data_IF_346356491026
#
_entry.id   IF_346356491026
#
_cell.length_a   1.000
_cell.length_b   1.000
_cell.length_c   1.000
_cell.angle_alpha   90.00
_cell.angle_beta   90.00
_cell.angle_gamma   90.00
#
_symmetry.space_group_name_H-M   'P 1'
#
loop_
_entity.id
_entity.type
_entity.pdbx_description
1 polymer ?
#
# COMPACT_ATOMS: atom_id res chain seq x y z
N UNK A 1 -15.44 17.68 -50.76
CA UNK A 1 -15.20 18.66 -49.22
C UNK A 1 -14.53 17.99 -48.47
N UNK A 2 -13.23 18.50 -47.94
CA UNK A 2 -12.20 18.08 -47.52
C UNK A 2 -12.62 18.01 -46.08
N UNK A 3 -12.70 16.77 -45.28
CA UNK A 3 -12.99 16.92 -43.42
C UNK A 3 -11.75 17.30 -42.80
N UNK A 4 -11.87 18.64 -41.98
CA UNK A 4 -10.98 19.19 -40.89
C UNK A 4 -10.61 18.95 -39.74
N UNK A 5 -10.51 17.70 -39.64
CA UNK A 5 -9.51 16.66 -38.88
C UNK A 5 -8.37 16.28 -39.17
N UNK A 6 -7.52 16.34 -40.00
CA UNK A 6 -6.23 16.07 -40.27
C UNK A 6 -5.10 16.92 -39.69
N UNK A 7 -5.34 18.27 -38.98
CA UNK A 7 -4.06 18.95 -38.31
C UNK A 7 -4.31 18.88 -36.48
N UNK A 8 -4.22 17.72 -35.80
CA UNK A 8 -4.12 17.66 -34.53
C UNK A 8 -2.43 17.35 -34.76
N UNK A 9 -1.51 18.53 -34.59
CA UNK A 9 -0.25 18.35 -34.39
C UNK A 9 0.02 16.81 -33.32
N UNK A 10 0.96 16.32 -33.82
CA UNK A 10 1.04 15.02 -32.80
C UNK A 10 2.08 16.14 -31.46
N UNK A 11 1.36 16.08 -30.35
CA UNK A 11 2.36 16.46 -29.04
C UNK A 11 3.28 15.83 -29.21
N UNK A 12 4.17 15.75 -29.96
CA UNK A 12 5.89 15.37 -29.49
C UNK A 12 6.20 16.60 -28.74
N UNK A 13 5.85 16.56 -27.61
CA UNK A 13 6.87 17.41 -26.88
C UNK A 13 8.12 16.46 -26.94
N UNK A 14 9.03 16.64 -27.39
CA UNK A 14 10.46 16.27 -26.78
C UNK A 14 10.63 16.22 -25.48
N UNK A 15 10.51 15.64 -24.42
CA UNK A 15 10.98 15.51 -23.14
C UNK A 15 12.16 15.74 -23.30
N UNK A 16 12.81 17.39 -22.60
CA UNK A 16 14.29 17.28 -22.95
C UNK A 16 14.54 15.71 -21.86
N UNK A 17 15.27 14.86 -22.56
CA UNK A 17 15.74 14.15 -21.76
C UNK A 17 17.02 14.90 -20.73
N UNK A 18 16.86 15.38 -19.49
CA UNK A 18 17.85 15.15 -18.52
C UNK A 18 18.89 14.30 -18.50
N UNK A 19 19.63 14.44 -18.57
CA UNK A 19 21.01 13.48 -18.77
C UNK A 19 21.13 12.98 -17.20
N UNK A 20 20.22 11.84 -17.13
CA UNK A 20 20.08 11.27 -16.17
C UNK A 20 20.93 10.37 -16.09
N UNK A 21 22.09 9.77 -14.84
CA UNK A 21 23.04 8.34 -15.23
C UNK A 21 22.34 7.34 -15.08
N UNK A 22 22.49 6.71 -16.30
CA UNK A 22 21.81 4.84 -16.18
C UNK A 22 21.27 4.20 -15.41
N UNK A 23 20.67 3.67 -15.35
CA UNK A 23 20.15 3.05 -13.59
C UNK A 23 21.26 2.57 -13.35
N UNK A 24 21.90 1.67 -13.29
CA UNK A 24 23.28 0.75 -12.83
C UNK A 24 24.28 1.64 -12.02
N UNK A 25 24.44 3.26 -12.42
CA UNK A 25 25.12 4.23 -11.61
C UNK A 25 24.88 5.41 -10.77
N UNK A 26 23.47 5.34 -11.01
CA UNK A 26 22.30 5.96 -9.67
C UNK A 26 22.91 5.54 -8.37
N UNK A 27 23.19 6.63 -7.48
CA UNK A 27 23.30 6.24 -6.18
C UNK A 27 21.89 6.20 -5.50
N UNK A 28 21.54 5.72 -4.44
CA UNK A 28 20.37 6.04 -4.12
C UNK A 28 20.09 7.47 -3.33
N UNK A 29 18.67 8.02 -3.08
CA UNK A 29 18.15 9.02 -3.09
C UNK A 29 18.84 9.35 -1.63
N UNK A 30 19.39 10.21 -1.22
CA UNK A 30 19.23 10.59 0.30
C UNK A 30 17.89 10.66 1.12
N UNK A 31 17.79 11.14 2.30
CA UNK A 31 17.00 11.67 2.98
C UNK A 31 16.48 13.05 2.63
N UNK A 32 17.74 13.87 2.51
CA UNK A 32 17.34 15.38 2.15
C UNK A 32 16.97 15.57 0.81
N UNK A 33 17.05 14.72 -0.28
CA UNK A 33 16.67 14.89 -1.75
C UNK A 33 15.68 14.04 -1.84
N UNK A 34 14.82 12.85 -0.98
CA UNK A 34 13.40 12.41 -0.94
C UNK A 34 12.38 12.84 -0.26
N UNK A 35 13.45 13.84 0.53
CA UNK A 35 11.98 14.82 1.84
C UNK A 35 11.31 15.75 0.96
N UNK A 36 10.44 16.13 1.57
CA UNK A 36 9.21 16.79 0.66
C UNK A 36 9.26 18.02 2.06
N UNK A 37 7.61 18.55 2.16
CA UNK A 37 7.39 18.82 3.23
C UNK A 37 7.43 18.58 4.53
N UNK A 38 7.86 19.32 5.93
CA UNK A 38 8.21 18.77 6.97
C UNK A 38 6.80 18.35 7.62
N UNK A 39 7.02 16.80 8.41
CA UNK A 39 5.88 16.20 8.43
C UNK A 39 5.12 16.79 10.00
N UNK A 40 4.21 16.87 10.01
CA UNK A 40 2.75 17.56 10.91
C UNK A 40 2.14 17.12 11.50
N UNK A 41 2.52 15.68 11.73
CA UNK A 41 2.13 14.33 13.10
C UNK A 41 2.47 14.99 14.85
N UNK A 42 1.74 14.80 15.42
CA UNK A 42 2.12 15.16 17.06
C UNK A 42 3.14 14.79 16.89
N UNK A 43 4.09 15.35 18.09
CA UNK A 43 5.10 14.58 18.32
C UNK A 43 5.06 12.92 19.69
N UNK A 44 5.86 12.53 18.76
CA UNK A 44 5.76 11.21 19.30
C UNK A 44 5.61 10.15 18.46
N UNK A 45 4.35 10.23 17.25
CA UNK A 45 3.44 9.77 16.80
C UNK A 45 4.13 8.97 15.92
N UNK A 46 4.03 7.42 15.82
CA UNK A 46 4.39 6.21 15.46
C UNK A 46 4.40 6.38 13.59
N UNK A 47 4.11 7.17 12.95
CA UNK A 47 3.82 7.13 11.51
C UNK A 47 5.41 8.24 11.10
N UNK A 48 6.01 8.81 12.23
CA UNK A 48 7.73 9.57 12.33
C UNK A 48 8.43 8.41 11.71
N UNK A 49 8.69 7.40 12.67
CA UNK A 49 9.50 6.26 12.36
C UNK A 49 8.83 5.40 11.17
N UNK A 50 7.71 5.24 10.49
CA UNK A 50 7.99 4.78 9.17
C UNK A 50 8.18 5.35 8.17
N UNK A 51 7.66 6.64 8.41
CA UNK A 51 8.04 8.07 7.37
C UNK A 51 9.58 7.18 7.39
N UNK A 52 10.35 7.91 8.26
CA UNK A 52 11.74 7.71 8.33
C UNK A 52 12.78 6.13 7.67
N UNK A 53 11.58 5.10 7.72
CA UNK A 53 12.37 3.81 7.23
C UNK A 53 11.52 3.65 5.80
N UNK A 54 10.56 4.46 5.70
CA UNK A 54 10.16 4.51 4.00
C UNK A 54 11.55 5.01 2.99
N UNK A 55 11.57 6.31 4.22
CA UNK A 55 13.43 6.91 3.38
C UNK A 55 14.59 6.16 2.96
N UNK A 56 15.06 5.56 4.13
CA UNK A 56 15.87 4.40 4.62
C UNK A 56 15.60 3.52 3.27
N UNK A 57 14.37 2.64 2.89
CA UNK A 57 14.14 1.69 2.16
C UNK A 57 14.63 2.38 0.18
N UNK A 58 13.75 3.66 0.46
CA UNK A 58 14.61 3.95 -1.09
C UNK A 58 15.63 4.31 -1.00
N UNK A 59 16.43 4.81 -0.08
CA UNK A 59 17.61 4.72 -0.38
C UNK A 59 18.76 3.79 -0.61
N UNK A 60 18.49 2.55 -0.17
CA UNK A 60 19.08 1.19 0.20
C UNK A 60 18.75 0.37 -1.26
N UNK A 61 17.23 0.61 -1.74
CA UNK A 61 16.99 0.05 -2.81
C UNK A 61 17.28 1.01 -4.30
N UNK A 62 18.32 2.00 -3.80
CA UNK A 62 18.60 2.57 -4.82
C UNK A 62 17.22 3.63 -5.73
N UNK A 63 16.14 3.42 -5.63
CA UNK A 63 15.11 3.72 -6.24
C UNK A 63 15.12 5.80 -6.69
N UNK A 64 14.53 5.99 -7.38
CA UNK A 64 14.35 7.49 -8.00
C UNK A 64 13.18 7.89 -8.15
N UNK A 65 12.73 9.24 -8.11
CA UNK A 65 12.11 9.94 -7.74
C UNK A 65 10.88 9.10 -8.70
N UNK A 66 11.32 9.24 -10.09
CA UNK A 66 10.31 8.67 -11.23
C UNK A 66 9.95 7.28 -11.61
N UNK A 67 10.66 6.68 -10.26
CA UNK A 67 9.94 5.52 -10.29
C UNK A 67 9.07 4.93 -8.99
N UNK A 68 8.81 6.00 -8.39
CA UNK A 68 8.39 5.57 -7.08
C UNK A 68 6.87 6.58 -7.16
N UNK A 69 5.94 5.96 -6.69
CA UNK A 69 4.65 6.65 -6.74
C UNK A 69 4.14 6.52 -5.22
N UNK A 70 3.64 7.15 -4.42
CA UNK A 70 3.29 7.06 -3.24
C UNK A 70 1.69 7.69 -3.22
N UNK A 71 0.80 6.56 -2.65
CA UNK A 71 -0.39 7.03 -2.60
C UNK A 71 -1.14 6.78 -1.64
N UNK A 72 -1.91 7.96 -1.01
CA UNK A 72 -2.30 7.34 0.44
C UNK A 72 -4.62 7.80 0.25
N UNK A 73 -4.74 7.45 1.23
CA UNK A 73 -6.18 8.11 1.28
C UNK A 73 -6.14 9.08 2.49
N UNK A 74 -7.38 9.47 3.23
CA UNK A 74 -7.56 10.34 4.08
C UNK A 74 -7.08 9.73 5.86
N UNK A 75 -6.25 10.42 6.33
CA UNK A 75 -6.06 10.34 7.95
C UNK A 75 -4.71 10.69 8.18
N UNK A 76 -4.49 10.82 9.46
CA UNK A 76 -2.64 11.16 10.13
C UNK A 76 -1.68 10.08 8.83
N UNK A 77 -2.09 9.32 8.71
CA UNK A 77 -0.96 8.24 8.26
C UNK A 77 -1.28 8.37 6.21
N UNK A 78 -2.23 8.84 5.91
CA UNK A 78 -2.50 8.89 4.64
C UNK A 78 -1.86 10.92 4.10
N UNK A 79 -0.95 11.08 5.12
CA UNK A 79 -0.21 12.63 4.33
C UNK A 79 1.06 12.01 4.29
N UNK A 80 1.48 10.85 3.86
CA UNK A 80 3.04 10.89 3.42
C UNK A 80 3.15 11.06 1.79
N UNK A 81 2.11 11.03 1.31
CA UNK A 81 2.45 11.81 -0.13
C UNK A 81 2.85 13.40 -0.27
N UNK A 82 2.49 13.96 0.62
CA UNK A 82 3.35 15.20 1.20
C UNK A 82 4.34 15.38 1.33
N UNK A 83 5.07 14.34 2.30
CA UNK A 83 6.57 14.58 2.97
C UNK A 83 7.30 13.92 2.48
N UNK A 84 6.99 13.12 0.57
CA UNK A 84 7.94 12.51 -0.39
C UNK A 84 8.26 13.00 -1.48
N UNK A 85 9.24 13.72 -1.98
CA UNK A 85 9.52 14.03 -3.12
C UNK A 85 9.60 12.70 -4.16
N UNK A 86 8.37 12.35 -4.92
CA UNK A 86 8.46 11.85 -5.55
C UNK A 86 7.10 11.59 -6.38
N UNK A 87 6.30 10.96 -7.25
CA UNK A 87 4.95 11.08 -7.35
C UNK A 87 3.73 11.09 -6.28
N UNK A 88 3.52 11.48 -5.65
CA UNK A 88 2.20 11.70 -4.52
C UNK A 88 0.90 11.91 -5.36
N UNK A 89 0.11 11.16 -4.43
CA UNK A 89 -1.63 11.05 -4.49
C UNK A 89 -1.86 11.04 -2.97
N UNK A 90 -2.64 12.14 -2.85
CA UNK A 90 -3.54 12.33 -1.49
C UNK A 90 -5.06 12.50 -1.92
N UNK A 91 -5.62 11.28 -2.05
CA UNK A 91 -6.95 11.25 -2.64
C UNK A 91 -8.17 11.23 -1.35
N UNK A 92 -9.17 10.72 -2.31
CA UNK A 92 -10.26 10.77 -1.39
C UNK A 92 -10.48 9.54 -0.17
N UNK A 93 -10.90 9.42 1.23
CA UNK A 93 -10.83 8.82 2.21
C UNK A 93 -11.94 7.84 1.67
N UNK A 94 -10.89 6.40 2.13
CA UNK A 94 -11.09 5.22 1.65
C UNK A 94 -10.97 4.95 -0.30
N UNK A 95 -10.77 5.35 -0.72
CA UNK A 95 -10.40 5.51 -2.33
C UNK A 95 -9.13 5.08 -2.82
N UNK A 96 -8.15 4.89 -2.06
CA UNK A 96 -6.65 5.21 -2.63
C UNK A 96 -6.38 3.55 -2.54
N UNK A 97 -6.89 2.18 -2.37
CA UNK A 97 -6.44 1.50 -3.43
C UNK A 97 -7.06 1.18 -4.84
N UNK A 98 -7.91 2.14 -5.28
CA UNK A 98 -9.18 1.74 -6.32
C UNK A 98 -8.46 3.20 -7.37
N UNK A 99 -8.15 4.28 -6.87
CA UNK A 99 -7.11 4.52 -7.51
C UNK A 99 -5.53 4.04 -7.81
N UNK A 100 -4.76 3.52 -6.65
CA UNK A 100 -3.27 2.88 -7.01
C UNK A 100 -3.81 1.62 -7.83
N UNK A 101 -5.13 1.19 -7.96
CA UNK A 101 -5.35 -0.12 -8.93
C UNK A 101 -4.86 0.43 -10.48
N UNK A 102 -5.43 1.87 -10.50
CA UNK A 102 -5.58 2.06 -11.97
C UNK A 102 -3.67 2.36 -12.12
N UNK A 103 -2.66 3.21 -11.12
CA UNK A 103 -1.86 3.17 -11.73
C UNK A 103 -0.70 1.85 -11.73
N UNK A 104 -1.10 0.88 -10.84
CA UNK A 104 -0.42 -0.50 -11.27
C UNK A 104 -0.75 -0.81 -12.42
N UNK A 105 -1.66 -0.70 -12.96
CA UNK A 105 -1.99 -1.21 -14.33
C UNK A 105 -1.77 -0.22 -15.56
N UNK A 106 -1.40 0.80 -15.35
CA UNK A 106 -1.37 1.58 -16.02
C UNK A 106 0.16 1.82 -16.36
N UNK A 107 1.24 1.56 -15.39
CA UNK A 107 2.34 1.92 -15.01
C UNK A 107 3.11 1.20 -14.09
N UNK A 108 3.05 -0.55 -14.79
CA UNK A 108 2.99 -1.48 -13.91
C UNK A 108 4.67 -1.71 -13.32
N UNK A 109 5.91 -0.46 -14.36
CA UNK A 109 6.82 -0.24 -14.25
C UNK A 109 7.25 1.25 -13.09
N UNK A 110 6.51 1.07 -12.10
CA UNK A 110 6.65 2.12 -10.94
C UNK A 110 6.50 1.06 -9.88
N UNK A 111 7.13 1.45 -8.60
CA UNK A 111 7.19 1.13 -7.76
C UNK A 111 5.70 1.80 -6.94
N UNK A 112 5.04 1.11 -6.56
CA UNK A 112 3.78 1.22 -6.24
C UNK A 112 3.24 1.39 -4.59
N UNK A 113 3.55 2.14 -3.51
CA UNK A 113 3.39 2.35 -2.36
C UNK A 113 1.88 3.15 -1.82
N UNK A 114 1.38 2.48 -1.20
CA UNK A 114 -0.29 2.63 -0.57
C UNK A 114 0.13 2.72 0.81
N UNK A 115 -0.24 3.99 0.93
CA UNK A 115 -0.40 4.01 3.05
C UNK A 115 -1.30 4.90 3.03
N UNK A 116 -2.42 4.30 4.67
CA UNK A 116 -3.67 4.19 4.85
C UNK A 116 -3.53 3.70 5.95
N UNK A 117 -4.67 4.46 7.17
CA UNK A 117 -4.75 4.11 8.82
C UNK A 117 -5.98 3.02 8.21
N UNK A 118 -6.41 2.52 9.38
CA UNK A 118 -7.08 1.36 9.77
C UNK A 118 -8.65 2.10 9.75
N UNK A 119 -9.00 2.92 9.81
CA UNK A 119 -10.46 3.62 8.90
C UNK A 119 -10.37 4.10 7.75
N UNK A 120 -9.30 4.40 7.12
CA UNK A 120 -9.31 4.56 5.58
C UNK A 120 -9.30 3.43 5.08
N UNK A 121 -8.68 2.37 5.47
CA UNK A 121 -8.47 1.06 5.06
C UNK A 121 -9.99 -0.03 5.06
N UNK A 122 -9.89 -0.33 6.15
CA UNK A 122 -11.51 -1.23 6.69
C UNK A 122 -12.46 -0.93 6.88
N UNK A 123 -12.82 0.55 7.03
CA UNK A 123 -14.32 1.35 7.26
C UNK A 123 -15.03 1.63 5.60
N UNK A 124 -14.71 2.99 5.06
CA UNK A 124 -15.21 2.98 3.71
C UNK A 124 -14.66 2.06 2.54
N UNK A 125 -13.25 2.40 2.95
CA UNK A 125 -12.22 1.50 2.08
C UNK A 125 -12.31 -0.04 2.01
N UNK A 126 -13.11 -0.35 2.23
CA UNK A 126 -12.88 -2.29 2.74
C UNK A 126 -13.07 -2.77 1.64
N UNK A 127 -14.39 -2.51 0.99
CA UNK A 127 -14.45 -2.82 -0.52
C UNK A 127 -13.34 -3.07 -1.21
N UNK A 128 -12.47 -1.57 -1.20
CA UNK A 128 -11.37 -1.53 -2.30
C UNK A 128 -10.57 -2.19 -1.73
N UNK A 129 -10.15 -2.60 -0.19
CA UNK A 129 -8.96 -3.49 0.02
C UNK A 129 -9.61 -4.90 -0.10
N UNK A 130 -10.52 -5.58 -0.33
CA UNK A 130 -10.88 -6.77 -0.41
C UNK A 130 -10.86 -6.73 -2.46
N UNK A 131 -11.65 -5.51 -3.04
CA UNK A 131 -11.16 -6.10 -4.46
C UNK A 131 -9.66 -5.86 -5.30
N UNK A 132 -8.78 -5.36 -4.57
CA UNK A 132 -7.17 -5.01 -4.49
C UNK A 132 -6.83 -6.35 -4.16
N UNK A 133 -6.74 -6.72 -3.16
CA UNK A 133 -6.33 -8.29 -2.64
C UNK A 133 -6.80 -9.45 -3.91
N UNK A 134 -8.10 -9.86 -3.87
CA UNK A 134 -8.88 -10.42 -4.74
C UNK A 134 -8.18 -10.39 -5.94
N UNK A 135 -8.21 -9.39 -6.47
CA UNK A 135 -7.26 -9.24 -7.79
C UNK A 135 -6.17 -9.59 -8.01
N UNK A 136 -5.17 -9.04 -7.01
CA UNK A 136 -3.80 -9.42 -6.61
C UNK A 136 -2.97 -8.41 -7.48
N UNK A 137 -3.14 -7.31 -7.28
CA UNK A 137 -2.70 -6.30 -8.30
C UNK A 137 -1.84 -6.22 -7.69
N UNK A 138 -0.63 -5.39 -8.43
CA UNK A 138 0.83 -5.44 -8.06
C UNK A 138 1.24 -4.13 -7.39
N UNK A 139 1.13 -3.87 -5.98
CA UNK A 139 1.39 -2.73 -5.23
C UNK A 139 1.73 -3.36 -3.48
N UNK A 140 2.13 -2.48 -3.04
CA UNK A 140 2.58 -2.05 -1.50
C UNK A 140 1.81 -1.58 -0.69
N UNK A 141 0.81 -2.33 0.15
CA UNK A 141 -0.36 -1.25 0.65
C UNK A 141 0.39 -1.75 2.63
N UNK A 142 0.93 -0.73 2.37
CA UNK A 142 1.22 -0.77 4.44
C UNK A 142 -0.20 0.21 5.42
N UNK A 143 -0.61 0.00 5.82
CA UNK A 143 -1.80 0.08 6.87
C UNK A 143 -0.71 0.24 8.19
N UNK A 144 -1.05 1.87 8.68
CA UNK A 144 -0.62 2.06 9.94
C UNK A 144 -1.86 1.89 11.14
N UNK A 145 -1.96 1.38 11.55
CA UNK A 145 -3.06 0.32 12.29
C UNK A 145 -3.01 1.12 13.95
N UNK A 146 -3.57 2.42 14.39
CA UNK A 146 -3.13 3.15 15.28
C UNK A 146 -4.92 2.67 16.61
N UNK A 147 -5.69 1.84 16.40
CA UNK A 147 -6.81 1.41 16.93
C UNK A 147 -7.78 2.87 16.99
N UNK A 148 -7.51 3.84 16.11
CA UNK A 148 -8.71 4.90 16.47
C UNK A 148 -8.66 5.96 15.01
N UNK A 149 -9.76 6.35 15.51
CA UNK A 149 -9.64 7.65 14.45
C UNK A 149 -9.28 9.10 14.90
N UNK A 150 -7.82 9.12 14.44
CA UNK A 150 -7.17 10.27 15.06
C UNK A 150 -7.13 11.77 14.47
N UNK A 151 -7.20 12.01 13.13
CA UNK A 151 -6.85 13.16 12.96
C UNK A 151 -8.32 14.10 13.31
N UNK A 152 -9.23 13.00 13.19
CA UNK A 152 -10.89 13.89 13.44
C UNK A 152 -11.15 13.61 14.80
N UNK A 153 -9.39 13.15 15.59
CA UNK A 153 -10.01 13.20 17.28
C UNK A 153 -10.70 12.48 17.91
N UNK A 154 -10.68 11.21 17.67
CA UNK A 154 -10.89 10.10 18.53
C UNK A 154 -12.30 9.52 18.51
N UNK A 155 -12.41 8.97 17.61
CA UNK A 155 -13.65 8.54 16.91
C UNK A 155 -12.79 6.91 17.13
N UNK A 156 -14.12 5.66 17.41
CA UNK A 156 -14.10 4.33 17.06
C UNK A 156 -13.80 4.09 16.02
N UNK A 157 -12.46 3.40 15.54
CA UNK A 157 -12.46 2.77 14.08
C UNK A 157 -12.59 1.32 14.23
N UNK A 158 -12.52 1.01 13.11
CA UNK A 158 -13.13 -0.51 12.78
C UNK A 158 -11.64 -1.26 13.29
N UNK A 159 -10.69 -1.22 14.05
CA UNK A 159 -9.77 -1.93 14.97
C UNK A 159 -9.88 -1.81 16.16
N UNK A 160 -10.63 -0.50 16.63
CA UNK A 160 -10.74 -0.54 17.74
C UNK A 160 -11.25 -1.50 18.58
N UNK A 161 -10.85 -1.57 19.86
CA UNK A 161 -11.04 -2.68 20.98
C UNK A 161 -12.23 -2.80 21.63
N UNK A 162 -12.95 -3.51 22.07
CA UNK A 162 -14.50 -3.58 22.68
C UNK A 162 -14.04 -3.12 23.95
N UNK A 163 -14.98 -2.20 24.42
CA UNK A 163 -15.00 -1.10 25.01
C UNK A 163 -14.00 0.31 25.43
N UNK A 164 -13.22 0.37 24.23
CA UNK A 164 -12.80 1.37 24.01
C UNK A 164 -13.71 2.65 23.96
N UNK A 165 -13.26 3.96 24.59
CA UNK A 165 -13.66 5.01 24.76
C UNK A 165 -13.61 6.36 24.06
N UNK A 166 -14.34 6.54 23.38
CA UNK A 166 -14.38 7.62 22.23
C UNK A 166 -15.41 9.06 21.85
N UNK A 167 -15.42 9.57 21.16
CA UNK A 167 -16.62 10.73 21.01
C UNK A 167 -17.52 10.05 20.38
N UNK A 168 -17.31 8.98 19.49
CA UNK A 168 -18.82 8.45 18.82
C UNK A 168 -18.80 7.21 19.98
N UNK A 169 -18.37 6.76 21.11
CA UNK A 169 -18.81 5.73 21.44
C UNK A 169 -18.31 6.04 23.35
N UNK A 170 -19.39 6.67 23.92
CA UNK A 170 -18.80 7.59 24.86
C UNK A 170 -18.92 6.41 26.05
N UNK A 171 -19.60 5.52 25.85
CA UNK A 171 -19.67 4.30 27.63
C UNK A 171 -18.72 3.32 27.16
N UNK A 172 -18.51 2.85 25.44
CA UNK A 172 -17.19 2.05 25.25
C UNK A 172 -17.72 1.45 24.15
N UNK A 173 -16.80 0.80 22.96
CA UNK A 173 -17.16 0.29 21.54
C UNK A 173 -18.14 -0.98 22.13
N UNK A 174 -19.58 -1.02 21.27
CA UNK A 174 -19.87 -2.31 21.40
C UNK A 174 -19.35 -3.32 20.16
N UNK A 175 -18.93 -2.52 19.19
CA UNK A 175 -18.69 -3.45 17.61
C UNK A 175 -17.30 -4.52 17.99
N UNK A 176 -17.28 -5.91 17.26
CA UNK A 176 -16.22 -6.23 17.16
C UNK A 176 -15.39 -5.68 16.84
N UNK A 177 -13.77 -5.56 16.77
CA UNK A 177 -13.20 -5.30 16.24
C UNK A 177 -12.36 -6.07 15.15
N UNK A 178 -12.13 -5.55 13.79
CA UNK A 178 -12.17 -6.27 12.49
C UNK A 178 -10.38 -6.53 12.90
N UNK A 179 -10.09 -7.98 12.58
CA UNK A 179 -8.81 -8.11 12.41
C UNK A 179 -8.14 -8.30 11.10
N UNK A 180 -7.49 -7.42 10.87
CA UNK A 180 -6.32 -6.90 10.07
C UNK A 180 -5.97 -7.90 8.65
N UNK A 181 -5.27 -8.94 10.07
CA UNK A 181 -4.62 -9.90 9.21
C UNK A 181 -5.78 -11.35 8.98
N UNK A 182 -6.65 -11.56 8.94
CA UNK A 182 -7.54 -12.25 8.68
C UNK A 182 -8.40 -12.18 7.59
N UNK A 183 -8.77 -10.43 7.38
CA UNK A 183 -9.28 -9.88 6.29
C UNK A 183 -8.27 -9.86 5.32
N UNK A 184 -7.15 -9.65 5.08
CA UNK A 184 -6.61 -10.07 4.46
C UNK A 184 -5.93 -11.39 3.81
N UNK A 185 -6.13 -12.20 3.98
CA UNK A 185 -5.93 -13.32 4.04
C UNK A 185 -7.26 -14.14 3.50
N UNK A 186 -8.47 -13.66 3.92
CA UNK A 186 -10.12 -14.21 3.54
C UNK A 186 -9.96 -13.36 2.23
N UNK A 187 -9.53 -11.97 1.84
CA UNK A 187 -9.64 -11.26 0.65
C UNK A 187 -8.95 -11.90 -0.55
N UNK A 188 -7.79 -12.62 -0.06
CA UNK A 188 -7.08 -13.73 -1.22
C UNK A 188 -5.45 -12.58 -1.20
N UNK A 189 -5.30 -11.98 -0.38
CA UNK A 189 -3.86 -10.90 -0.41
C UNK A 189 -2.77 -12.28 -0.47
N UNK A 190 -1.44 -11.63 -1.62
CA UNK A 190 -0.30 -12.53 -1.90
C UNK A 190 0.54 -12.67 -0.89
N UNK A 191 0.65 -11.57 -0.12
CA UNK A 191 1.84 -11.58 0.60
C UNK A 191 1.11 -10.64 2.38
N UNK A 192 1.30 -11.17 3.02
CA UNK A 192 0.07 -10.60 4.62
C UNK A 192 2.01 -10.48 5.22
N UNK A 193 1.67 -9.24 6.00
CA UNK A 193 2.96 -9.43 7.12
C UNK A 193 2.37 -8.23 8.44
N UNK A 194 2.88 -8.33 9.57
CA UNK A 194 2.32 -7.53 10.20
C UNK A 194 3.94 -7.00 11.30
N UNK A 195 3.90 -5.40 11.31
CA UNK A 195 5.16 -5.27 12.49
C UNK A 195 4.74 -4.13 13.12
N UNK A 196 5.36 -3.36 13.45
CA UNK A 196 5.11 -2.55 14.87
C UNK A 196 6.33 -1.56 14.38
N UNK A 197 5.78 0.26 14.54
CA UNK A 197 6.62 1.64 14.82
C UNK A 197 7.67 1.25 15.65
N UNK A 198 7.68 0.96 16.45
CA UNK A 198 8.50 0.28 17.87
C UNK A 198 9.74 -0.80 17.56
N UNK A 199 10.04 -1.40 16.53
CA UNK A 199 10.97 -2.09 16.04
C UNK A 199 11.47 -1.16 14.53
N UNK A 200 11.78 -0.48 14.32
CA UNK A 200 12.15 -0.07 12.78
C UNK A 200 13.02 -0.63 12.34
N UNK A 201 14.10 -1.85 12.53
CA UNK A 201 14.53 -2.73 11.50
C UNK A 201 13.92 -3.74 11.39
N UNK A 202 12.79 -4.09 11.82
CA UNK A 202 11.47 -4.97 11.62
C UNK A 202 10.99 -4.86 10.32
N UNK A 203 10.26 -3.10 10.62
CA UNK A 203 9.97 -2.66 9.80
C UNK A 203 10.29 -2.73 8.58
N UNK A 204 11.46 -2.02 8.32
CA UNK A 204 12.13 -2.10 7.07
C UNK A 204 12.70 -3.55 6.19
N UNK A 205 12.63 -4.23 7.23
CA UNK A 205 12.37 -5.68 6.45
C UNK A 205 11.19 -6.15 5.87
N UNK A 206 9.95 -5.61 6.40
CA UNK A 206 8.71 -6.11 6.11
C UNK A 206 8.57 -5.12 4.71
N UNK A 207 8.91 -4.00 4.75
CA UNK A 207 8.81 -3.52 3.46
C UNK A 207 9.66 -3.38 2.76
N UNK A 208 11.20 -4.52 2.70
CA UNK A 208 11.73 -4.99 1.42
C UNK A 208 10.89 -6.30 0.89
N UNK A 209 10.64 -7.15 1.96
CA UNK A 209 10.05 -8.00 1.87
C UNK A 209 8.43 -7.96 1.21
N UNK A 210 7.67 -6.99 1.12
CA UNK A 210 6.97 -6.84 0.40
C UNK A 210 6.98 -5.96 -0.79
N UNK A 211 8.39 -5.20 -0.91
CA UNK A 211 7.99 -4.60 -2.15
C UNK A 211 9.00 -5.68 -3.11
N UNK A 212 9.63 -6.10 -2.76
CA UNK A 212 10.36 -8.03 -3.65
C UNK A 212 9.10 -8.68 -4.29
N UNK A 213 7.75 -8.74 -3.31
CA UNK A 213 6.75 -9.78 -3.70
C UNK A 213 5.99 -9.04 -5.09
N UNK A 214 6.07 -9.71 -6.16
CA UNK A 214 5.24 -9.53 -7.36
C UNK A 214 3.66 -9.76 -6.79
N UNK A 215 3.00 -9.50 -6.32
CA UNK A 215 1.76 -9.09 -6.34
C UNK A 215 1.01 -8.24 -4.92
N UNK A 216 -0.14 -8.31 -4.60
CA UNK A 216 -1.27 -7.44 -3.23
C UNK A 216 -0.27 -7.76 -2.56
N UNK A 217 0.45 -6.80 -2.06
CA UNK A 217 1.16 -7.02 -0.67
C UNK A 217 0.34 -6.18 0.25
N UNK A 218 0.22 -6.49 1.45
CA UNK A 218 -0.16 -5.99 2.52
C UNK A 218 0.36 -6.43 3.73
N UNK A 219 0.87 -5.06 4.60
CA UNK A 219 1.55 -4.83 5.45
C UNK A 219 0.63 -4.03 6.75
N UNK A 220 -0.02 -4.78 7.80
CA UNK A 220 -0.51 -4.18 8.91
C UNK A 220 0.98 -3.38 9.86
N UNK A 221 0.75 -2.26 10.14
CA UNK A 221 1.92 -1.68 10.93
C UNK A 221 1.61 -0.68 12.68
N UNK A 222 1.64 -1.28 13.36
CA UNK A 222 0.93 -0.80 14.39
C UNK A 222 1.36 0.60 15.01
N UNK A 223 0.99 1.31 15.09
CA UNK A 223 1.52 2.94 14.60
C UNK A 223 0.74 3.42 15.99
N UNK A 224 1.35 3.95 17.20
CA UNK A 224 0.84 4.38 18.28
C UNK A 224 0.04 5.70 17.90
N UNK A 225 -0.72 6.32 17.76
CA UNK A 225 -1.45 7.39 18.24
C UNK A 225 -1.00 8.02 19.96
N UNK A 226 0.19 8.60 19.59
CA UNK A 226 0.23 8.89 21.25
C UNK A 226 -0.88 10.13 21.85
N UNK A 227 -1.81 11.03 21.38
CA UNK A 227 -2.47 12.07 21.25
C UNK A 227 -4.06 11.35 21.52
N UNK A 228 -4.41 10.26 21.35
CA UNK A 228 -5.75 9.66 21.75
C UNK A 228 -5.96 8.17 21.75
N UNK A 229 -4.77 7.17 21.47
CA UNK A 229 -4.76 6.08 22.04
C UNK A 229 -3.33 5.86 22.60
N UNK A 230 -2.73 6.61 23.95
CA UNK A 230 -1.33 6.52 24.11
C UNK A 230 -1.24 4.69 25.04
N UNK A 231 -0.55 4.34 25.08
CA UNK A 231 -0.40 2.74 25.43
C UNK A 231 -0.62 1.87 24.43
N UNK A 232 -1.36 1.83 23.93
CA UNK A 232 -2.01 1.09 23.07
C UNK A 232 -1.17 -0.13 22.62
N UNK A 233 0.17 -0.14 22.11
CA UNK A 233 0.83 -1.05 22.28
C UNK A 233 1.79 -1.35 22.72
N UNK A 234 2.21 -1.05 24.06
CA UNK A 234 2.76 -1.45 24.67
C UNK A 234 3.03 -2.76 24.96
N UNK A 235 2.10 -3.75 25.27
CA UNK A 235 1.87 -5.05 25.67
C UNK A 235 3.09 -5.63 24.02
N UNK A 236 3.37 -5.39 23.45
CA UNK A 236 4.54 -5.23 22.22
C UNK A 236 5.39 -4.91 21.81
N UNK A 237 5.57 -3.80 23.16
CA UNK A 237 7.24 -3.15 22.85
C UNK A 237 7.72 -3.82 24.14
N UNK A 238 9.14 -4.62 23.98
CA UNK A 238 9.77 -4.78 24.88
C UNK A 238 10.21 -3.49 26.15
N UNK A 239 10.58 -2.63 25.09
CA UNK A 239 10.73 -1.24 26.39
C UNK A 239 10.13 -0.73 27.14
N UNK A 240 8.69 -1.45 26.94
CA UNK A 240 7.86 -1.08 28.00
C UNK A 240 7.56 -2.24 28.62
N UNK A 241 8.00 -3.20 28.79
CA UNK A 241 8.14 -4.79 29.49
C UNK A 241 6.92 -5.61 28.63
N UNK A 242 6.43 -5.50 27.13
CA UNK A 242 6.10 -6.19 26.17
C UNK A 242 6.47 -7.38 25.83
N UNK A 243 6.11 -7.96 24.78
CA UNK A 243 6.61 -9.35 24.10
C UNK A 243 6.40 -8.86 22.93
N UNK A 244 7.62 -8.76 22.14
CA UNK A 244 7.65 -9.04 20.25
C UNK A 244 8.05 -10.48 19.81
N UNK A 245 6.77 -10.90 19.60
CA UNK A 245 7.13 -12.66 19.16
C UNK A 245 7.03 -12.22 17.69
N UNK A 246 8.40 -12.83 17.18
CA UNK A 246 8.50 -13.07 15.92
C UNK A 246 7.21 -14.71 15.40
N UNK A 247 7.48 -14.93 14.09
CA UNK A 247 6.63 -15.32 13.68
C UNK A 247 7.56 -16.72 13.67
N UNK A 248 7.41 -17.86 14.43
CA UNK A 248 8.16 -18.61 14.45
C UNK A 248 9.06 -19.58 13.31
N UNK A 249 9.96 -19.69 13.37
CA UNK A 249 11.08 -19.83 12.19
C UNK A 249 10.56 -21.54 11.49
N UNK A 250 9.98 -22.10 12.29
CA UNK A 250 9.10 -23.59 11.18
C UNK A 250 8.45 -23.28 10.67
N UNK A 251 7.41 -21.48 10.77
CA UNK A 251 6.17 -21.54 9.77
C UNK A 251 6.26 -21.42 8.51
N UNK A 252 5.73 -22.51 7.88
CA UNK A 252 5.45 -22.54 6.47
C UNK A 252 4.38 -21.10 5.71
N UNK A 253 5.11 -20.45 5.32
CA UNK A 253 4.59 -19.08 4.78
C UNK A 253 3.76 -19.06 3.58
N UNK A 254 3.52 -20.08 3.05
CA UNK A 254 3.20 -20.83 2.01
C UNK A 254 1.79 -21.79 2.52
N UNK A 255 1.36 -22.13 3.69
CA UNK A 255 0.11 -22.65 4.63
C UNK A 255 -0.76 -21.30 4.68
N UNK A 256 -1.73 -21.45 4.25
CA UNK A 256 -2.63 -20.38 4.38
C UNK A 256 -3.38 -20.66 5.64
N UNK A 257 -3.31 -21.96 6.15
CA UNK A 257 -4.43 -21.99 7.33
C UNK A 257 -3.52 -22.00 8.56
N UNK A 258 -2.12 -22.33 8.22
CA UNK A 258 -1.30 -21.88 9.44
C UNK A 258 -1.41 -20.44 9.79
N UNK A 259 -1.49 -19.75 8.31
CA UNK A 259 -1.40 -17.83 8.07
C UNK A 259 -2.19 -17.79 9.29
N UNK A 260 -3.77 -18.32 8.58
CA UNK A 260 -5.00 -17.35 9.75
C UNK A 260 -4.79 -18.17 11.17
N UNK A 261 -4.12 -19.59 11.50
CA UNK A 261 -4.07 -19.55 13.07
C UNK A 261 -3.19 -18.98 13.79
N UNK A 262 -2.17 -18.31 13.02
CA UNK A 262 -0.96 -17.44 13.84
C UNK A 262 -1.91 -16.04 13.84
N UNK A 263 -3.01 -15.42 12.67
CA UNK A 263 -3.58 -14.01 12.71
C UNK A 263 -4.39 -14.45 13.79
N UNK A 264 -5.32 -15.67 14.27
CA UNK A 264 -5.78 -15.65 15.28
C UNK A 264 -5.33 -15.79 16.91
N UNK A 265 -4.39 -15.49 16.88
CA UNK A 265 -3.75 -15.14 18.03
C UNK A 265 -4.26 -14.08 18.85
N UNK A 266 -4.59 -13.60 20.36
CA UNK A 266 -4.59 -12.37 20.35
C UNK A 266 -3.57 -11.64 20.57
N UNK A 267 -3.68 -10.45 20.80
CA UNK A 267 -2.69 -9.05 20.97
C UNK A 267 -1.60 -9.81 22.13
N UNK A 268 -0.55 -9.28 22.45
CA UNK A 268 0.17 -9.29 20.95
C UNK A 268 0.85 -9.78 19.87
N UNK A 269 0.56 -11.46 19.37
CA UNK A 269 0.49 -12.28 18.81
C UNK A 269 1.65 -12.11 18.46
N UNK A 270 1.44 -12.29 16.92
CA UNK A 270 3.30 -12.55 15.85
C UNK A 270 3.39 -11.35 15.40
N UNK A 271 4.18 -11.30 15.22
CA UNK A 271 5.02 -10.48 14.18
C UNK A 271 5.85 -10.61 12.75
N UNK A 272 6.20 -10.30 12.01
CA UNK A 272 6.89 -11.06 10.72
C UNK A 272 5.64 -11.18 9.78
N UNK A 273 6.41 -12.49 8.70
CA UNK A 273 5.16 -12.69 7.21
C UNK A 273 4.62 -13.82 7.47
N UNK A 274 3.51 -13.55 7.66
CA UNK A 274 2.51 -14.87 7.90
C UNK A 274 2.15 -15.61 6.76
N UNK A 275 2.30 -14.87 5.64
CA UNK A 275 1.50 -15.64 4.31
C UNK A 275 1.96 -14.72 3.18
N UNK A 276 2.83 -15.83 2.40
CA UNK A 276 2.98 -15.08 1.03
C UNK A 276 3.36 -16.58 0.04
N UNK A 277 2.69 -16.17 -0.99
CA UNK A 277 2.15 -16.69 -2.12
C UNK A 277 2.60 -16.65 -3.72
N UNK A 278 3.02 -17.18 -4.34
CA UNK A 278 3.38 -16.48 -5.97
C UNK A 278 2.31 -16.72 -6.99
N UNK A 279 1.14 -16.20 -6.88
CA UNK A 279 -0.32 -16.23 -7.82
C UNK A 279 0.06 -15.15 -8.64
N UNK A 280 0.02 -15.11 -10.17
CA UNK A 280 -0.30 -14.37 -11.34
C UNK A 280 -1.03 -13.51 -10.82
N UNK A 281 -0.02 -12.05 -11.28
CA UNK A 281 -1.01 -10.48 -10.68
C UNK A 281 -1.78 -10.41 -11.87
N UNK A 282 -2.73 -9.76 -11.49
CA UNK A 282 -4.14 -8.90 -13.17
C UNK A 282 -2.77 -8.51 -13.93
N UNK A 283 -1.83 -7.56 -13.23
CA UNK A 283 -0.95 -6.55 -14.09
C UNK A 283 -0.27 -7.86 -15.42
N UNK A 284 0.21 -8.97 -14.88
CA UNK A 284 0.87 -10.03 -16.21
C UNK A 284 -0.15 -10.94 -16.76
N UNK A 285 -1.46 -11.28 -16.58
CA UNK A 285 -2.38 -11.46 -17.03
C UNK A 285 -2.80 -10.39 -18.27
N UNK A 286 -3.58 -9.07 -17.95
CA UNK A 286 -3.33 -7.81 -19.11
C UNK A 286 -2.70 -8.20 -19.76
N UNK A 287 -1.36 -7.93 -19.20
CA UNK A 287 -0.23 -7.71 -20.33
C UNK A 287 -0.24 -9.06 -21.24
N UNK A 288 -0.62 -9.94 -20.99
CA UNK A 288 -0.56 -11.34 -21.88
C UNK A 288 -1.75 -10.84 -22.90
N UNK A 289 -3.11 -10.62 -21.90
CA UNK A 289 -3.62 -10.64 -23.08
C UNK A 289 -3.60 -9.61 -24.26
N UNK A 290 -3.35 -8.28 -23.61
CA UNK A 290 -3.09 -7.25 -24.85
C UNK A 290 -1.66 -7.32 -25.64
N UNK A 291 -0.77 -8.05 -25.25
CA UNK A 291 0.06 -8.81 -26.26
C UNK A 291 0.08 -9.78 -27.04
N UNK A 292 -1.01 -10.48 -26.84
CA UNK A 292 -1.66 -12.05 -27.20
C UNK A 292 -2.71 -10.78 -28.37
N UNK A 293 -3.08 -10.10 -28.29
CA UNK A 293 -4.58 -8.85 -29.01
C UNK A 293 -3.23 -8.38 -30.17
N UNK A 294 -2.22 -7.58 -29.79
CA UNK A 294 -1.06 -7.03 -30.48
C UNK A 294 -0.87 -7.86 -31.64
N UNK A 295 -0.53 -9.31 -31.47
CA UNK A 295 -0.29 -10.30 -32.69
C UNK A 295 -1.36 -10.46 -33.35
N UNK A 296 -2.59 -10.65 -32.98
CA UNK A 296 -3.73 -10.99 -33.91
C UNK A 296 -4.12 -9.53 -34.90
N UNK A 297 -3.80 -8.62 -34.57
CA UNK A 297 -3.77 -7.55 -35.49
C UNK A 297 -2.40 -6.70 -36.35
N UNK A 298 -1.32 -7.53 -36.00
CA UNK A 298 -0.39 -7.51 -36.37
C UNK A 298 -0.16 -7.04 -37.65
N UNK A 299 0.20 -5.29 -38.48
CA UNK A 299 0.04 -5.28 -39.85
C UNK A 299 -0.85 -4.20 -40.30
N UNK A 300 -2.21 -4.98 -39.18
CA UNK A 300 -3.33 -4.11 -39.71
C UNK A 300 -3.44 -2.58 -39.61
N UNK A 301 -4.13 -1.87 -40.39
CA UNK A 301 -4.31 -0.67 -40.19
C UNK A 301 -5.46 -0.16 -38.85
N UNK A 302 -5.41 1.10 -38.22
CA UNK A 302 -6.05 1.11 -36.83
C UNK A 302 -7.59 1.04 -37.78
N UNK A 303 -8.26 1.65 -38.67
CA UNK A 303 -9.11 1.47 -39.20
C UNK A 303 -9.95 0.11 -39.82
N UNK A 304 -9.32 -0.83 -39.54
CA UNK A 304 -9.17 -2.30 -40.17
C UNK A 304 -9.26 -3.07 -38.59
N UNK A 305 -9.34 -2.51 -37.18
CA UNK A 305 -9.15 -2.96 -35.98
C UNK A 305 -10.33 -2.76 -35.51
N UNK A 306 -10.88 -1.00 -36.11
CA UNK A 306 -12.12 -0.91 -35.94
C UNK A 306 -13.45 -1.30 -36.39
N UNK A 307 -12.80 -1.76 -37.87
CA UNK A 307 -14.34 -2.24 -38.54
C UNK A 307 -14.65 -3.66 -37.72
N UNK A 308 -13.28 -4.24 -37.77
CA UNK A 308 -13.46 -5.88 -37.25
C UNK A 308 -14.50 -6.01 -35.95
N UNK A 309 -13.83 -4.68 -34.93
CA UNK A 309 -14.52 -4.64 -33.74
C UNK A 309 -16.11 -4.31 -33.65
N UNK A 310 -16.39 -3.49 -34.86
CA UNK A 310 -17.92 -3.12 -34.82
C UNK A 310 -18.55 -4.33 -35.47
N UNK A 311 -18.02 -4.90 -36.82
CA UNK A 311 -18.27 -6.22 -37.40
C UNK A 311 -18.80 -7.58 -36.25
N UNK A 312 -18.68 -7.36 -34.77
CA UNK A 312 -18.27 -8.62 -33.98
C UNK A 312 -19.72 -7.62 -32.75
N UNK A 313 -19.76 -6.57 -32.99
CA UNK A 313 -20.93 -6.38 -32.28
C UNK A 313 -22.39 -6.21 -33.29
N UNK A 314 -22.38 -6.57 -34.44
CA UNK A 314 -23.94 -6.75 -35.22
C UNK A 314 -24.18 -8.17 -34.87
#
# INVERSE_FOLDING_TARGET
MSSPLTDIPARGGSIVAVNAPAETERKGLTKKEIAADHPTWCPGCGDFSVLALYFKLIEKRKLWHEKITTVAGIGCSSRFPYFVQAHGVHFIHGRALAFASGISLSRPDLHLFVFGGDGDAFSIGGNHFNHAARKNIKMTYCVMDNWVYGLTKKQTSPTSPLGFKSKTDTWGAVDYPINPMKQALAAGATFVARTTHTNPNHVLQMMEAAMDHDGFSFIECLSECVEFYEGAFDASNPRKGGVFNEVPKGHDVADEVAAYKLAAEPFPGYFGVFYKNAKTTKNAKEESIIKSAREKVKGMQDWEILQKTFDRLK
#
